data_IF_238968709480
#
_entry.id   IF_238968709480
#
_cell.length_a   1.000
_cell.length_b   1.000
_cell.length_c   1.000
_cell.angle_alpha   90.00
_cell.angle_beta   90.00
_cell.angle_gamma   90.00
#
_symmetry.space_group_name_H-M   'P 1'
#
loop_
_entity.id
_entity.type
_entity.pdbx_description
1 polymer ?
#
# COMPACT_ATOMS: atom_id res chain seq x y z
N UNK A 1 0.01 17.76 10.16
CA UNK A 1 -0.94 18.11 10.46
C UNK A 1 -1.04 19.09 11.67
N UNK A 2 -1.30 20.39 10.86
CA UNK A 2 -1.51 21.41 12.34
C UNK A 2 -2.59 21.55 13.03
N UNK A 3 -2.73 20.99 13.92
CA UNK A 3 -3.58 20.84 15.26
C UNK A 3 -3.90 22.62 15.49
N UNK A 4 -4.60 23.13 15.34
CA UNK A 4 -5.51 24.28 15.91
C UNK A 4 -6.52 23.83 16.77
N UNK A 5 -6.60 24.48 17.87
CA UNK A 5 -7.42 24.06 19.21
C UNK A 5 -9.03 23.70 18.55
N UNK A 6 -9.44 23.72 17.08
CA UNK A 6 -10.59 23.47 16.56
C UNK A 6 -10.82 22.42 15.34
N UNK A 7 -10.36 21.34 15.72
CA UNK A 7 -10.26 19.78 15.29
C UNK A 7 -9.59 19.89 14.05
N UNK A 8 -10.03 19.12 13.01
CA UNK A 8 -10.04 19.14 11.14
C UNK A 8 -9.87 20.23 9.95
N UNK A 9 -9.26 20.64 9.66
CA UNK A 9 -9.63 21.54 8.58
C UNK A 9 -9.16 21.39 6.67
N UNK A 10 -10.26 21.36 5.96
CA UNK A 10 -9.98 21.45 4.68
C UNK A 10 -8.47 21.65 4.15
N UNK A 11 -7.99 21.18 3.23
CA UNK A 11 -6.94 21.17 2.92
C UNK A 11 -7.18 21.13 0.64
N UNK A 12 -6.82 22.35 0.39
CA UNK A 12 -7.07 22.19 -0.96
C UNK A 12 -6.54 22.23 -1.99
N UNK A 13 -5.04 21.35 -1.89
CA UNK A 13 -4.02 20.41 -2.46
C UNK A 13 -3.91 18.85 -2.23
N UNK A 14 -5.45 18.79 -1.36
CA UNK A 14 -5.55 17.48 -1.15
C UNK A 14 -5.11 16.51 -2.30
N UNK A 15 -4.64 15.17 -2.44
CA UNK A 15 -4.80 14.34 -3.85
C UNK A 15 -6.17 13.65 -3.79
N UNK A 16 -6.68 13.78 -3.05
CA UNK A 16 -7.91 13.52 -3.00
C UNK A 16 -9.01 14.01 -4.23
N UNK A 17 -8.27 14.94 -4.21
CA UNK A 17 -9.30 15.89 -5.24
C UNK A 17 -8.99 15.09 -7.14
N UNK A 18 -8.05 14.61 -6.74
CA UNK A 18 -7.74 13.81 -8.45
C UNK A 18 -7.55 12.66 -8.14
N UNK A 19 -7.77 11.70 -7.49
CA UNK A 19 -7.91 10.25 -6.97
C UNK A 19 -8.71 9.71 -5.74
N UNK A 20 -8.75 8.49 -5.84
CA UNK A 20 -9.63 7.67 -4.36
C UNK A 20 -8.05 7.80 -3.86
N UNK A 21 -7.90 7.85 -2.41
CA UNK A 21 -7.00 7.57 -1.54
C UNK A 21 -6.83 6.06 -0.65
N UNK A 22 -6.25 5.43 -0.50
CA UNK A 22 -6.54 4.28 0.38
C UNK A 22 -5.42 4.58 1.22
N UNK A 23 -5.67 4.40 2.66
CA UNK A 23 -4.60 4.78 3.36
C UNK A 23 -4.03 3.74 4.18
N UNK A 24 -2.89 2.97 4.11
CA UNK A 24 -2.89 2.28 4.63
C UNK A 24 -1.96 1.63 6.28
N UNK A 25 -2.27 1.90 7.84
CA UNK A 25 -1.48 1.78 8.22
C UNK A 25 -0.72 0.50 8.33
N UNK A 26 0.44 -0.13 8.26
CA UNK A 26 1.34 -1.07 8.02
C UNK A 26 2.71 -1.31 8.78
N UNK A 27 3.25 -2.22 9.28
CA UNK A 27 2.52 -3.49 8.85
C UNK A 27 2.02 -3.70 10.68
N UNK A 28 1.42 -4.34 10.76
CA UNK A 28 0.83 -4.68 11.63
C UNK A 28 1.39 -4.44 13.30
N UNK A 29 0.89 -3.87 14.19
CA UNK A 29 1.24 -2.91 15.40
C UNK A 29 1.58 -1.47 14.93
N UNK A 30 0.93 -0.55 14.27
CA UNK A 30 1.37 0.80 13.57
C UNK A 30 0.32 0.84 13.61
N UNK A 31 -0.51 1.89 14.02
CA UNK A 31 -1.05 2.71 14.26
C UNK A 31 -2.79 2.14 14.50
N UNK A 32 -3.56 1.94 13.84
CA UNK A 32 -4.83 1.15 14.50
C UNK A 32 -4.72 -0.14 13.87
N UNK A 33 -3.27 -0.68 13.33
CA UNK A 33 -3.07 -2.09 13.19
C UNK A 33 -2.67 -3.41 13.76
N UNK A 34 -3.56 -3.55 14.36
CA UNK A 34 -3.14 -4.74 15.57
C UNK A 34 -3.47 -6.49 15.53
N UNK A 35 -3.01 -7.09 16.51
CA UNK A 35 -3.20 -8.50 16.22
C UNK A 35 -4.02 -9.06 17.39
N UNK A 36 -4.56 -10.01 17.49
CA UNK A 36 -5.18 -10.05 19.12
C UNK A 36 -4.78 -11.42 19.37
N UNK A 37 -3.70 -12.66 18.23
CA UNK A 37 -3.10 -13.32 18.87
C UNK A 37 -1.58 -13.45 18.92
N UNK A 38 -1.05 -12.84 19.04
CA UNK A 38 0.35 -12.59 19.16
C UNK A 38 1.43 -12.53 17.75
N UNK A 39 0.29 -12.59 16.42
CA UNK A 39 0.77 -12.50 15.20
C UNK A 39 1.88 -10.90 14.91
N UNK A 40 3.28 -11.49 14.33
CA UNK A 40 4.01 -10.68 14.30
C UNK A 40 4.44 -10.23 12.59
N UNK A 41 4.83 -9.04 11.96
CA UNK A 41 5.72 -8.65 11.12
C UNK A 41 7.12 -8.67 11.78
N UNK A 42 7.94 -8.77 11.03
CA UNK A 42 9.65 -9.17 11.45
C UNK A 42 10.57 -8.52 10.30
N UNK A 43 10.03 -8.45 8.73
CA UNK A 43 10.29 -8.23 7.56
C UNK A 43 9.68 -7.22 6.65
N UNK A 44 10.10 -6.51 6.00
CA UNK A 44 9.60 -5.66 4.69
C UNK A 44 8.65 -7.10 3.77
N UNK A 45 9.57 -8.20 3.61
CA UNK A 45 9.07 -8.93 2.97
C UNK A 45 7.68 -9.91 3.38
N UNK A 46 7.55 -9.98 4.89
CA UNK A 46 6.23 -10.32 4.96
C UNK A 46 5.41 -9.19 4.94
N UNK A 47 5.84 -8.22 5.46
CA UNK A 47 5.00 -6.94 5.34
C UNK A 47 4.15 -6.54 4.28
N UNK A 48 4.55 -7.02 2.93
CA UNK A 48 4.33 -7.46 1.43
C UNK A 48 2.97 -7.76 1.11
N UNK A 49 3.27 -9.33 1.84
CA UNK A 49 1.94 -10.37 1.83
C UNK A 49 0.95 -10.23 2.40
N UNK A 50 1.34 -9.48 3.24
CA UNK A 50 -0.23 -8.56 4.14
C UNK A 50 -1.04 -7.55 3.08
N UNK A 51 0.19 -6.94 2.84
CA UNK A 51 -0.76 -5.98 2.15
C UNK A 51 -1.23 -6.14 1.00
N UNK A 52 -0.61 -7.36 -0.09
CA UNK A 52 -1.24 -7.65 -1.58
C UNK A 52 -2.09 -8.52 -1.11
N UNK A 53 -2.18 -9.31 0.21
CA UNK A 53 -3.73 -10.14 0.64
C UNK A 53 -4.60 -8.92 1.12
N UNK A 54 -4.22 -7.72 1.54
CA UNK A 54 -5.31 -6.63 1.86
C UNK A 54 -5.85 -6.14 0.83
N UNK A 55 -5.40 -5.68 0.20
CA UNK A 55 -5.68 -5.33 -1.79
C UNK A 55 -6.38 -5.97 -2.24
N UNK A 56 -6.32 -7.52 -2.21
CA UNK A 56 -7.11 -8.67 -2.96
C UNK A 56 -8.35 -9.12 -2.11
N UNK A 57 -8.46 -8.76 -0.97
CA UNK A 57 -9.48 -8.62 0.04
C UNK A 57 -10.20 -7.03 -0.29
N UNK A 58 -9.58 -6.28 -0.52
CA UNK A 58 -9.90 -4.63 -0.41
C UNK A 58 -11.13 -4.73 -1.80
N UNK A 59 -10.06 -4.88 -2.92
CA UNK A 59 -10.78 -5.08 -4.67
C UNK A 59 -11.83 -6.20 -4.78
N UNK A 60 -11.90 -7.15 -4.07
CA UNK A 60 -13.15 -8.11 -3.98
C UNK A 60 -14.26 -7.33 -3.09
N UNK A 61 -13.87 -6.78 -1.95
CA UNK A 61 -15.49 -6.69 -1.50
C UNK A 61 -15.68 -5.10 -1.79
N UNK A 62 -15.11 -4.53 -2.34
CA UNK A 62 -15.41 -2.77 -2.77
C UNK A 62 -15.30 -3.02 -4.60
N UNK A 63 -16.37 -3.70 -5.03
CA UNK A 63 -16.36 -4.10 -6.30
C UNK A 63 -16.62 -3.30 -7.54
N UNK A 64 -16.73 -1.97 -7.06
CA UNK A 64 -16.63 -0.93 -7.95
C UNK A 64 -15.41 -0.29 -8.10
N UNK A 65 -14.26 -0.72 -7.80
CA UNK A 65 -13.25 -0.14 -7.90
C UNK A 65 -12.22 -1.25 -8.07
N UNK A 66 -13.18 -2.56 -9.07
CA UNK A 66 -12.61 -4.15 -9.28
C UNK A 66 -11.94 -3.13 -10.98
N UNK A 67 -10.83 -3.38 -11.23
CA UNK A 67 -10.27 -3.15 -12.75
C UNK A 67 -9.46 -1.59 -12.58
N UNK A 68 -10.03 -1.16 -11.69
CA UNK A 68 -9.55 0.39 -11.12
C UNK A 68 -7.77 0.55 -11.86
N UNK A 69 -7.09 1.38 -11.93
CA UNK A 69 -5.75 1.81 -12.20
C UNK A 69 -5.45 1.52 -10.66
N UNK A 70 -3.82 1.21 -9.70
CA UNK A 70 -3.42 1.20 -9.12
C UNK A 70 -2.53 1.83 -8.81
N UNK A 71 -2.12 2.88 -8.15
CA UNK A 71 -0.93 3.55 -7.71
C UNK A 71 -0.52 3.21 -6.43
N UNK A 72 0.88 3.18 -6.09
CA UNK A 72 1.43 2.80 -4.68
C UNK A 72 2.20 3.95 -4.60
N UNK A 73 1.73 4.89 -3.06
CA UNK A 73 2.71 6.09 -2.95
C UNK A 73 3.30 5.99 -1.82
N UNK A 74 4.68 6.28 -1.14
CA UNK A 74 4.75 6.30 0.07
C UNK A 74 6.31 7.60 -0.04
N UNK A 75 6.86 7.63 1.24
CA UNK A 75 7.84 8.32 1.35
C UNK A 75 8.49 7.65 2.25
N UNK A 76 10.19 8.04 2.77
CA UNK A 76 10.99 7.55 3.49
C UNK A 76 11.11 6.24 3.42
N UNK A 77 11.03 5.55 4.90
CA UNK A 77 11.06 3.94 4.41
C UNK A 77 9.92 3.13 3.30
N UNK A 78 9.22 3.66 2.96
CA UNK A 78 8.56 3.39 2.05
C UNK A 78 9.05 3.50 0.67
N UNK A 79 10.22 3.97 0.49
CA UNK A 79 11.16 3.18 -0.53
C UNK A 79 11.84 2.33 -0.58
N UNK A 80 11.86 1.57 0.45
CA UNK A 80 12.06 0.08 0.99
C UNK A 80 10.45 -0.50 0.65
N UNK A 81 9.58 -0.04 1.03
CA UNK A 81 8.35 -0.67 1.56
C UNK A 81 7.63 -0.79 0.17
N UNK A 82 7.49 0.19 -0.41
CA UNK A 82 6.49 0.22 -1.69
C UNK A 82 6.93 -0.60 -3.36
N UNK A 83 8.53 -0.94 -3.57
CA UNK A 83 8.87 -1.98 -4.60
C UNK A 83 8.50 -3.36 -4.01
N UNK A 84 9.17 -3.78 -3.11
CA UNK A 84 8.77 -5.04 -2.05
C UNK A 84 7.07 -5.04 -2.32
N UNK A 85 6.01 -4.29 -2.05
CA UNK A 85 4.54 -4.53 -1.64
C UNK A 85 4.08 -4.60 -3.17
N UNK A 86 4.90 -3.61 -4.65
CA UNK A 86 4.23 -3.98 -5.38
C UNK A 86 4.78 -5.19 -6.63
N UNK A 87 5.69 -5.57 -6.26
CA UNK A 87 6.42 -7.08 -6.51
C UNK A 87 5.28 -8.04 -6.26
N UNK A 88 4.58 -8.36 -4.79
CA UNK A 88 4.41 -9.10 -4.67
C UNK A 88 2.87 -8.91 -4.90
N UNK A 89 2.10 -8.05 -5.04
CA UNK A 89 0.90 -8.06 -5.48
C UNK A 89 1.12 -8.37 -7.27
N UNK A 90 2.10 -7.93 -8.07
CA UNK A 90 2.52 -8.84 -9.10
C UNK A 90 2.42 -9.96 -9.41
N UNK A 91 3.25 -10.09 -8.48
CA UNK A 91 3.32 -12.03 -8.39
C UNK A 91 1.84 -12.77 -8.25
N UNK A 92 1.22 -11.99 -6.73
CA UNK A 92 -0.03 -12.38 -6.64
C UNK A 92 -1.24 -12.86 -7.82
N UNK A 93 -1.06 -11.78 -8.35
CA UNK A 93 -1.95 -12.15 -9.86
C UNK A 93 -2.08 -13.37 -10.39
N UNK A 94 -1.09 -13.58 -10.75
CA UNK A 94 -1.13 -15.07 -11.04
C UNK A 94 -2.04 -16.10 -10.22
N UNK A 95 -1.88 -15.89 -8.74
CA UNK A 95 -2.84 -16.88 -8.05
C UNK A 95 -4.55 -16.41 -8.17
N UNK A 96 -4.54 -14.81 -8.04
CA UNK A 96 -5.67 -14.48 -8.27
C UNK A 96 -6.58 -15.07 -9.71
N UNK A 97 -6.01 -15.22 -10.46
CA UNK A 97 -6.27 -15.61 -12.04
C UNK A 97 -6.68 -17.01 -11.88
N UNK A 98 -6.06 -17.90 -11.33
CA UNK A 98 -5.89 -19.30 -11.51
C UNK A 98 -7.45 -19.39 -10.21
N UNK A 99 -7.99 -18.65 -9.21
CA UNK A 99 -8.87 -18.23 -8.58
C UNK A 99 -10.25 -17.95 -9.19
N UNK A 100 -9.81 -17.57 -10.46
CA UNK A 100 -11.14 -17.39 -10.66
C UNK A 100 -11.54 -15.66 -11.10
N UNK A 101 -10.71 -14.86 -9.57
CA UNK A 101 -10.51 -13.49 -9.33
C UNK A 101 -10.35 -12.57 -10.34
N UNK A 102 -10.49 -11.28 -10.55
CA UNK A 102 -9.70 -10.40 -11.28
C UNK A 102 -8.64 -9.68 -10.51
N UNK A 103 -7.34 -9.65 -11.82
CA UNK A 103 -6.41 -9.35 -11.00
C UNK A 103 -6.09 -7.83 -10.65
N UNK A 104 -5.10 -7.03 -10.06
CA UNK A 104 -5.17 -6.19 -9.41
C UNK A 104 -4.50 -5.22 -10.19
N UNK A 105 -4.83 -3.89 -11.32
CA UNK A 105 -4.18 -3.24 -11.84
C UNK A 105 -3.05 -2.73 -11.52
N UNK A 106 -2.02 -3.27 -11.43
CA UNK A 106 -1.20 -2.13 -10.73
C UNK A 106 -0.25 -1.48 -11.80
N UNK A 107 -0.19 -0.39 -11.62
CA UNK A 107 0.32 0.65 -13.08
C UNK A 107 1.25 1.35 -12.68
N UNK A 108 1.36 1.88 -11.07
CA UNK A 108 2.62 2.89 -10.91
C UNK A 108 3.32 2.65 -9.71
N UNK A 109 4.25 2.83 -9.30
CA UNK A 109 4.99 3.44 -8.21
C UNK A 109 5.32 5.30 -8.37
N UNK A 110 5.30 5.68 -6.83
CA UNK A 110 5.86 6.40 -6.43
C UNK A 110 6.28 7.00 -5.07
N UNK A 111 7.59 7.79 -5.36
CA UNK A 111 8.59 7.25 -4.45
C UNK A 111 8.96 8.61 -3.87
N UNK A 112 8.65 9.24 -2.63
CA UNK A 112 9.49 10.41 -1.51
C UNK A 112 10.24 10.13 -0.78
N UNK A 113 11.09 11.45 -1.01
CA UNK A 113 12.34 11.10 -0.48
C UNK A 113 12.79 10.15 0.35
N UNK A 114 13.77 9.29 -0.73
CA UNK A 114 14.53 8.14 -0.33
C UNK A 114 15.39 8.24 0.64
N UNK A 115 15.35 7.27 1.86
CA UNK A 115 16.53 6.96 2.94
C UNK A 115 16.72 5.58 1.98
N UNK A 116 17.84 5.38 1.12
CA UNK A 116 18.23 4.15 0.68
C UNK A 116 19.76 4.74 0.95
N UNK A 117 20.38 3.66 1.87
CA UNK A 117 21.90 3.51 1.81
C UNK A 117 22.33 2.18 0.70
N UNK A 118 21.61 1.65 0.19
CA UNK A 118 22.30 0.88 -0.49
C UNK A 118 21.52 0.90 -1.99
N UNK A 119 22.10 1.68 -2.69
CA UNK A 119 21.93 1.81 -4.08
C UNK A 119 22.77 1.03 -4.77
N UNK A 120 22.40 -0.75 -4.89
CA UNK A 120 23.50 -0.80 -6.05
C UNK A 120 22.81 -0.93 -7.36
N UNK A 121 23.03 0.42 -7.92
CA UNK A 121 22.30 0.59 -9.58
C UNK A 121 23.20 -0.77 -10.19
N UNK A 122 22.55 -1.73 -11.03
CA UNK A 122 23.14 -2.49 -11.96
C UNK A 122 22.59 -1.70 -13.19
N UNK A 123 23.00 -0.79 -14.22
CA UNK A 123 22.85 -0.78 -15.45
C UNK A 123 22.36 -1.70 -16.14
#
# INVERSE_FOLDING_TARGET
MTTTENGTMFHPESWNNNANLLIVDQPIGVGFSYADHGETVSSSEEAAKDIAALLAIFFENFTKFKGSALHMAGESYAGRYIPLFAAEVYDQNTKLVAAGLTPINLQSIMLGFLKSSQIVALA
#
